data_IF_492380722161
#
_entry.id   IF_492380722161
#
_cell.length_a   1.000
_cell.length_b   1.000
_cell.length_c   1.000
_cell.angle_alpha   90.00
_cell.angle_beta   90.00
_cell.angle_gamma   90.00
#
_symmetry.space_group_name_H-M   'P 1'
#
loop_
_entity.id
_entity.type
_entity.pdbx_description
1 polymer ?
#
# COMPACT_ATOMS: atom_id res chain seq x y z
N UNK A 1 44.94 -8.03 31.80
CA UNK A 1 44.03 -7.39 32.29
C UNK A 1 43.61 -5.82 31.63
N UNK A 2 44.32 -5.72 31.05
CA UNK A 2 44.16 -4.14 30.35
C UNK A 2 43.22 -4.53 29.09
N UNK A 3 43.63 -5.45 28.03
CA UNK A 3 42.62 -6.43 26.92
C UNK A 3 41.05 -6.57 27.47
N UNK A 4 41.58 -7.17 28.72
CA UNK A 4 39.65 -7.30 29.01
C UNK A 4 38.63 -5.51 29.64
N UNK A 5 39.48 -4.90 29.62
CA UNK A 5 38.99 -3.14 29.98
C UNK A 5 38.53 -2.70 28.88
N UNK A 6 39.33 -2.80 27.78
CA UNK A 6 39.22 -2.57 26.60
C UNK A 6 38.05 -3.12 25.80
N UNK A 7 37.82 -4.36 26.08
CA UNK A 7 37.06 -5.17 25.40
C UNK A 7 35.66 -4.23 25.95
N UNK A 8 35.39 -4.20 27.45
CA UNK A 8 34.41 -4.17 28.03
C UNK A 8 33.86 -2.43 27.97
N UNK A 9 35.14 -1.73 27.21
CA UNK A 9 34.66 -0.45 26.94
C UNK A 9 33.96 -0.16 25.67
N UNK A 10 34.65 -1.15 24.69
CA UNK A 10 34.13 -1.41 23.37
C UNK A 10 32.94 -2.00 23.33
N UNK A 11 32.43 -2.98 23.78
CA UNK A 11 31.00 -3.31 24.07
C UNK A 11 29.91 -2.33 24.78
N UNK A 12 30.46 -1.85 25.86
CA UNK A 12 29.66 -0.68 26.49
C UNK A 12 29.46 0.65 24.96
N UNK A 13 30.46 0.93 24.90
CA UNK A 13 30.30 2.21 23.86
C UNK A 13 29.26 1.75 22.55
N UNK A 14 29.51 0.67 22.01
CA UNK A 14 28.39 -0.09 21.15
C UNK A 14 27.28 -0.31 21.31
N UNK A 15 26.86 -0.62 22.54
CA UNK A 15 25.13 -0.78 22.98
C UNK A 15 24.93 0.90 23.35
N UNK A 16 25.95 1.54 23.90
CA UNK A 16 25.61 2.91 23.73
C UNK A 16 24.65 3.75 22.61
N UNK A 17 25.56 3.36 21.34
CA UNK A 17 25.35 3.52 20.24
C UNK A 17 24.32 3.40 19.54
N UNK A 18 24.05 1.58 19.94
CA UNK A 18 22.71 0.93 19.64
C UNK A 18 21.62 1.62 19.98
N UNK A 19 21.58 1.74 21.30
CA UNK A 19 20.50 2.11 22.03
C UNK A 19 19.75 3.99 21.29
N UNK A 20 21.25 4.43 21.23
CA UNK A 20 21.05 6.17 20.35
C UNK A 20 20.34 5.60 19.49
N UNK A 21 20.69 5.24 18.35
CA UNK A 21 20.09 4.93 16.94
C UNK A 21 18.95 3.50 16.75
N UNK A 22 18.67 3.20 17.76
CA UNK A 22 17.76 2.66 18.06
C UNK A 22 16.19 3.53 18.36
N UNK A 23 16.78 4.57 18.99
CA UNK A 23 15.86 5.92 19.49
C UNK A 23 15.25 6.61 17.79
N UNK A 24 16.59 6.67 17.28
CA UNK A 24 16.03 7.79 15.74
C UNK A 24 15.82 6.99 15.10
N UNK A 25 15.87 5.37 14.28
CA UNK A 25 15.59 4.65 13.99
C UNK A 25 13.79 4.53 14.05
N UNK A 26 13.35 4.47 15.22
CA UNK A 26 12.24 4.17 15.96
C UNK A 26 11.49 5.59 15.79
N UNK A 27 11.92 6.54 15.86
CA UNK A 27 11.40 7.84 15.74
C UNK A 27 10.94 8.08 13.86
N UNK A 28 12.21 8.24 13.08
CA UNK A 28 11.96 7.89 12.10
C UNK A 28 10.49 7.29 11.20
N UNK A 29 10.50 5.81 12.09
CA UNK A 29 9.48 4.79 10.94
C UNK A 29 8.52 5.81 11.62
N UNK A 30 7.79 5.97 13.22
CA UNK A 30 6.79 6.19 13.16
C UNK A 30 6.05 7.55 12.90
N UNK A 31 6.99 8.34 12.61
CA UNK A 31 6.71 9.59 12.44
C UNK A 31 7.11 9.98 10.80
N UNK A 32 7.22 9.52 9.80
CA UNK A 32 7.88 9.78 8.46
C UNK A 32 7.14 11.47 8.29
N UNK A 33 7.87 12.06 6.50
CA UNK A 33 7.31 13.39 6.72
C UNK A 33 5.84 13.28 6.31
N UNK A 34 5.65 14.06 6.67
CA UNK A 34 3.82 14.12 6.49
C UNK A 34 3.98 15.75 5.39
N UNK A 35 3.63 15.15 3.93
CA UNK A 35 2.58 15.99 3.32
C UNK A 35 1.81 16.70 3.22
N UNK A 36 1.38 18.26 3.07
CA UNK A 36 0.43 18.94 3.07
C UNK A 36 -0.41 18.64 1.80
N UNK A 37 -2.17 18.08 1.64
CA UNK A 37 -2.51 18.48 0.99
C UNK A 37 -3.02 19.56 -0.07
N UNK A 38 -2.21 19.87 -1.31
CA UNK A 38 -1.97 21.00 -1.81
C UNK A 38 -3.19 20.79 -3.14
N UNK A 39 -3.05 20.15 -3.99
CA UNK A 39 -3.89 20.15 -4.93
C UNK A 39 -5.44 19.30 -5.60
N UNK A 40 -5.65 20.27 -4.22
CA UNK A 40 -7.00 20.06 -4.49
C UNK A 40 -7.81 20.09 -5.73
N UNK A 41 -7.45 21.62 -6.69
CA UNK A 41 -8.15 21.64 -7.46
C UNK A 41 -8.06 20.81 -8.91
N UNK A 42 -6.79 20.63 -8.68
CA UNK A 42 -6.44 19.35 -10.00
C UNK A 42 -7.21 18.51 -9.95
N UNK A 43 -7.02 17.83 -8.51
CA UNK A 43 -7.86 16.46 -8.07
C UNK A 43 -9.52 16.83 -8.71
N UNK A 44 -10.18 17.86 -7.95
CA UNK A 44 -11.77 18.45 -8.41
C UNK A 44 -11.52 18.35 -10.20
N UNK A 45 -10.54 19.16 -10.49
CA UNK A 45 -11.06 19.16 -12.36
C UNK A 45 -10.36 17.41 -12.90
N UNK A 46 -9.98 16.52 -12.41
CA UNK A 46 -9.61 15.01 -12.66
C UNK A 46 -10.72 14.66 -12.42
N UNK A 47 -12.34 14.46 -11.18
CA UNK A 47 -13.02 13.83 -10.71
C UNK A 47 -14.28 14.52 -12.02
N UNK A 48 -14.43 15.80 -12.20
CA UNK A 48 -15.41 16.42 -12.87
C UNK A 48 -14.93 15.75 -14.75
N UNK A 49 -13.87 15.91 -15.46
CA UNK A 49 -13.46 15.41 -16.73
C UNK A 49 -14.69 13.85 -16.42
N UNK A 50 -14.98 13.20 -15.50
CA UNK A 50 -15.73 11.70 -15.43
C UNK A 50 -16.96 11.84 -15.32
N UNK A 51 -17.70 13.11 -14.67
CA UNK A 51 -18.83 13.46 -14.51
C UNK A 51 -18.63 13.16 -12.88
N UNK A 52 -18.16 13.18 -11.83
CA UNK A 52 -17.89 12.99 -11.04
C UNK A 52 -17.85 14.60 -10.03
N UNK A 53 -18.56 14.70 -8.44
CA UNK A 53 -18.14 15.81 -7.54
C UNK A 53 -17.03 15.01 -6.86
N UNK A 54 -16.25 15.60 -6.85
CA UNK A 54 -14.87 15.38 -5.26
C UNK A 54 -15.25 16.17 -4.00
N UNK A 55 -15.95 14.88 -3.24
CA UNK A 55 -15.97 15.74 -2.00
C UNK A 55 -15.27 15.02 -0.69
N UNK A 56 -14.61 15.94 0.33
CA UNK A 56 -14.37 15.84 1.73
C UNK A 56 -15.35 15.00 2.41
N UNK A 57 -14.44 13.30 2.66
CA UNK A 57 -15.21 12.96 3.86
C UNK A 57 -14.01 12.36 4.81
N UNK A 58 -15.04 12.39 6.30
CA UNK A 58 -14.39 11.87 6.75
C UNK A 58 -15.07 10.53 8.06
N UNK A 59 -14.12 9.87 8.88
CA UNK A 59 -14.40 8.73 9.61
C UNK A 59 -13.63 8.89 11.00
N UNK A 60 -14.07 8.43 11.65
CA UNK A 60 -13.14 8.20 13.18
C UNK A 60 -12.61 6.73 13.39
N UNK A 61 -11.96 7.05 13.78
CA UNK A 61 -10.92 5.61 13.97
C UNK A 61 -11.58 5.08 15.41
N UNK A 62 -11.13 4.05 15.85
CA UNK A 62 -11.41 3.00 16.88
C UNK A 62 -10.27 3.69 18.24
N UNK A 63 -9.62 4.44 18.00
CA UNK A 63 -8.69 5.24 19.02
C UNK A 63 -9.15 6.81 18.71
N UNK A 64 -10.34 7.55 18.49
CA UNK A 64 -10.86 8.57 18.08
C UNK A 64 -10.44 9.47 17.32
N UNK A 65 -9.19 9.41 16.69
CA UNK A 65 -8.76 9.95 15.73
C UNK A 65 -9.63 10.25 14.19
N UNK A 66 -9.22 11.32 13.82
CA UNK A 66 -10.45 11.85 12.68
C UNK A 66 -9.35 11.85 11.19
N UNK A 67 -10.17 10.82 10.70
CA UNK A 67 -9.49 10.27 9.34
C UNK A 67 -10.03 11.04 8.23
N UNK A 68 -9.27 11.55 7.16
CA UNK A 68 -9.64 12.53 6.08
C UNK A 68 -9.46 11.66 4.97
N UNK A 69 -10.75 12.03 3.44
CA UNK A 69 -10.27 11.72 2.47
C UNK A 69 -11.50 11.59 1.39
N UNK A 70 -10.97 12.03 0.31
CA UNK A 70 -11.66 12.24 -0.86
C UNK A 70 -12.24 11.33 -0.92
N UNK A 71 -13.79 11.46 -1.67
CA UNK A 71 -15.03 10.89 -2.45
C UNK A 71 -14.84 11.13 -3.80
N UNK A 72 -15.40 10.36 -4.82
CA UNK A 72 -15.80 10.85 -5.94
C UNK A 72 -16.55 9.81 -6.40
N UNK A 73 -17.75 9.96 -6.93
CA UNK A 73 -18.89 8.77 -7.84
C UNK A 73 -19.37 9.44 -9.21
N UNK A 74 -19.16 8.77 -10.12
CA UNK A 74 -19.33 9.59 -11.88
C UNK A 74 -21.43 8.76 -11.83
N UNK A 75 -21.96 10.14 -12.24
CA UNK A 75 -23.10 10.24 -12.57
C UNK A 75 -23.79 8.62 -13.30
N UNK A 76 -23.17 8.31 -13.87
CA UNK A 76 -23.15 7.09 -14.37
C UNK A 76 -22.47 5.83 -13.89
N UNK A 77 -22.18 5.61 -12.65
CA UNK A 77 -21.51 4.43 -11.88
C UNK A 77 -21.77 3.54 -12.61
N UNK A 78 -20.77 2.69 -12.17
CA UNK A 78 -21.37 1.03 -12.48
C UNK A 78 -21.79 -0.05 -11.91
N UNK A 79 -21.60 0.78 -10.79
CA UNK A 79 -22.47 0.21 -8.89
C UNK A 79 -20.82 -0.67 -8.41
N UNK A 80 -20.04 -0.08 -8.44
CA UNK A 80 -18.87 -0.82 -8.10
C UNK A 80 -18.20 0.49 -6.97
N UNK A 81 -16.88 -0.08 -6.48
CA UNK A 81 -16.36 0.92 -5.37
C UNK A 81 -14.96 0.84 -5.29
N UNK A 82 -13.86 1.78 -5.68
CA UNK A 82 -12.42 1.13 -4.86
C UNK A 82 -11.89 2.22 -4.23
N UNK A 83 -11.37 1.58 -2.95
CA UNK A 83 -10.67 2.07 -1.90
C UNK A 83 -9.01 2.18 -2.40
N UNK A 84 -8.54 3.49 -2.42
CA UNK A 84 -7.05 3.97 -2.73
C UNK A 84 -6.18 4.05 -1.78
N UNK A 85 -5.40 3.56 -1.37
CA UNK A 85 -4.37 3.44 -0.01
C UNK A 85 -2.84 3.95 -0.74
N UNK A 86 -2.10 5.14 -0.39
CA UNK A 86 -0.93 5.88 -0.55
C UNK A 86 -0.06 5.28 -0.15
N UNK A 87 1.22 5.55 -0.20
CA UNK A 87 2.61 5.19 0.14
C UNK A 87 2.90 6.24 1.57
N UNK A 88 3.84 5.51 1.90
CA UNK A 88 4.93 6.40 3.42
C UNK A 88 4.78 7.50 3.34
N UNK A 89 4.73 8.64 3.68
CA UNK A 89 5.60 9.72 3.42
C UNK A 89 4.46 10.86 2.41
N UNK A 90 3.41 10.19 2.03
CA UNK A 90 2.58 10.77 0.67
C UNK A 90 1.29 11.03 1.44
N UNK A 91 0.29 11.35 0.73
CA UNK A 91 -1.03 11.20 0.76
C UNK A 91 -2.14 10.95 -0.41
N UNK A 92 -3.42 11.22 -0.18
CA UNK A 92 -4.27 10.92 -1.02
C UNK A 92 -4.47 11.50 -2.77
N UNK A 93 -3.70 13.19 -2.64
CA UNK A 93 -3.14 13.11 -3.85
C UNK A 93 -2.25 12.36 -4.84
N UNK A 94 -1.42 11.40 -4.22
CA UNK A 94 -0.60 10.93 -4.98
C UNK A 94 -1.15 9.91 -5.58
N UNK A 95 -2.67 9.23 -5.02
CA UNK A 95 -3.28 8.61 -5.68
C UNK A 95 -4.39 8.99 -6.55
N UNK A 96 -4.17 9.79 -6.78
CA UNK A 96 -5.05 10.62 -8.05
C UNK A 96 -5.04 10.13 -9.42
N UNK A 97 -3.94 9.81 -9.93
CA UNK A 97 -3.59 8.87 -11.34
C UNK A 97 -3.87 7.84 -10.91
N UNK A 98 -4.18 6.58 -10.21
CA UNK A 98 -5.22 5.61 -9.88
C UNK A 98 -6.73 5.87 -9.88
N UNK A 99 -7.08 6.62 -9.07
CA UNK A 99 -8.30 7.29 -8.98
C UNK A 99 -8.89 7.43 -10.63
N UNK A 100 -7.96 8.29 -11.44
CA UNK A 100 -8.41 8.56 -12.80
C UNK A 100 -8.63 7.38 -13.38
N UNK A 101 -7.98 6.07 -13.40
CA UNK A 101 -8.02 5.02 -14.36
C UNK A 101 -9.47 4.23 -14.03
N UNK A 102 -9.79 4.35 -12.31
CA UNK A 102 -11.12 4.02 -12.17
C UNK A 102 -12.65 4.62 -12.20
N UNK A 103 -12.72 6.51 -11.75
CA UNK A 103 -13.11 6.85 -12.37
C UNK A 103 -13.15 6.92 -13.91
N UNK A 104 -12.85 6.69 -14.75
CA UNK A 104 -12.91 6.61 -16.03
C UNK A 104 -13.47 5.34 -16.72
N UNK A 105 -13.33 4.52 -15.88
CA UNK A 105 -14.23 2.73 -16.14
C UNK A 105 -15.64 3.26 -14.97
N UNK A 106 -16.07 4.39 -14.88
CA UNK A 106 -17.81 4.36 -14.19
C UNK A 106 -17.63 3.66 -12.69
N UNK A 107 -15.79 3.37 -11.51
CA UNK A 107 -15.88 3.36 -10.20
C UNK A 107 -16.51 4.57 -9.59
N UNK A 108 -16.65 3.78 -8.58
CA UNK A 108 -16.72 5.38 -7.47
C UNK A 108 -15.41 4.62 -6.61
N UNK A 109 -14.94 6.13 -6.01
CA UNK A 109 -13.86 5.88 -5.87
C UNK A 109 -13.54 6.22 -4.58
N UNK A 110 -12.89 5.95 -3.16
CA UNK A 110 -12.46 6.52 -1.92
C UNK A 110 -10.92 6.61 -1.62
N UNK A 111 -10.22 8.07 -1.47
CA UNK A 111 -8.93 8.06 -1.43
C UNK A 111 -8.63 8.26 -0.07
N UNK A 112 -8.63 8.02 0.92
CA UNK A 112 -8.35 8.02 2.32
C UNK A 112 -6.69 8.60 2.28
N UNK A 113 -6.68 9.38 3.07
CA UNK A 113 -5.22 10.13 3.83
C UNK A 113 -5.15 8.90 4.77
N UNK A 114 -4.18 7.79 5.22
CA UNK A 114 -3.60 7.19 6.07
C UNK A 114 -3.30 7.80 7.31
N UNK A 115 -3.79 7.58 8.89
CA UNK A 115 -3.25 7.90 9.92
C UNK A 115 -1.72 8.74 9.94
N UNK A 116 -2.23 9.83 10.34
CA UNK A 116 -0.79 10.83 10.56
C UNK A 116 -0.40 11.28 9.31
N UNK A 117 -0.80 11.06 7.96
CA UNK A 117 -0.64 11.47 6.51
C UNK A 117 -1.90 12.33 6.52
N UNK A 118 -1.43 13.42 5.05
CA UNK A 118 -1.82 14.40 4.83
C UNK A 118 -2.75 15.26 5.77
N UNK A 119 -4.02 15.44 5.52
CA UNK A 119 -4.95 15.92 6.67
C UNK A 119 -5.34 15.08 7.70
N UNK A 120 -4.89 13.89 7.86
CA UNK A 120 -5.55 12.55 8.82
C UNK A 120 -4.97 12.35 9.97
N UNK A 121 -6.14 12.64 10.89
CA UNK A 121 -5.40 12.30 12.30
C UNK A 121 -4.69 10.90 12.78
N UNK A 122 -3.73 11.82 13.99
CA UNK A 122 -3.14 10.61 14.65
C UNK A 122 -1.63 10.92 14.55
N UNK A 123 -1.46 9.99 15.62
CA UNK A 123 0.41 10.93 16.19
C UNK A 123 1.23 10.46 15.33
N UNK A 124 0.85 8.94 14.78
CA UNK A 124 2.03 8.00 14.05
C UNK A 124 1.78 6.62 13.36
N UNK A 125 2.43 6.60 12.43
CA UNK A 125 2.18 5.37 11.00
C UNK A 125 1.92 4.12 11.90
N UNK A 126 1.86 2.57 11.64
CA UNK A 126 1.86 1.59 12.10
C UNK A 126 2.25 0.69 11.13
N UNK A 127 2.20 0.92 9.89
CA UNK A 127 2.42 0.34 8.86
C UNK A 127 1.56 -1.06 8.28
N UNK A 128 0.06 -0.98 8.94
CA UNK A 128 -1.21 -1.88 8.79
C UNK A 128 -1.19 -2.86 9.89
N UNK A 129 -0.89 -1.96 10.65
CA UNK A 129 -1.13 -2.55 12.56
C UNK A 129 -2.43 -1.74 13.25
N UNK A 130 -2.50 -0.63 12.72
CA UNK A 130 -3.83 0.11 13.07
C UNK A 130 -4.43 0.30 11.87
N UNK A 131 -3.90 0.65 10.67
CA UNK A 131 -4.42 1.29 9.35
C UNK A 131 -5.21 0.21 8.95
N UNK A 132 -5.53 -0.78 9.48
CA UNK A 132 -6.02 -2.24 8.97
C UNK A 132 -7.32 -2.33 9.52
N UNK A 133 -7.34 -1.42 10.99
CA UNK A 133 -9.01 -1.44 11.66
C UNK A 133 -9.49 0.06 10.57
N UNK A 134 -8.82 0.99 10.04
CA UNK A 134 -8.80 2.28 9.56
C UNK A 134 -9.92 1.81 8.20
N UNK A 135 -9.18 1.15 7.49
CA UNK A 135 -9.57 0.43 6.75
C UNK A 135 -11.20 -0.14 6.29
N UNK A 136 -11.56 -1.10 7.79
CA UNK A 136 -12.87 -1.07 8.05
C UNK A 136 -13.37 -0.38 8.33
N UNK A 137 -13.56 0.97 8.81
CA UNK A 137 -14.16 2.20 9.10
C UNK A 137 -14.40 2.67 7.67
N UNK A 138 -13.61 3.26 6.68
CA UNK A 138 -13.54 3.83 5.69
C UNK A 138 -14.71 2.44 4.46
N UNK A 139 -14.18 1.31 4.59
CA UNK A 139 -14.99 0.51 4.00
C UNK A 139 -16.49 0.28 4.23
N UNK A 140 -16.90 0.11 6.12
CA UNK A 140 -18.39 0.40 6.40
C UNK A 140 -18.83 1.98 5.88
N UNK A 141 -18.56 2.99 6.05
CA UNK A 141 -18.48 4.23 5.46
C UNK A 141 -19.14 4.10 3.89
N UNK A 142 -18.23 4.04 3.28
CA UNK A 142 -18.70 3.10 1.40
C UNK A 142 -19.62 2.22 1.49
N UNK A 143 -20.14 1.53 1.99
CA UNK A 143 -21.35 0.57 1.72
C UNK A 143 -22.32 1.38 2.70
N UNK A 144 -22.65 1.91 3.68
CA UNK A 144 -23.71 3.18 4.34
C UNK A 144 -23.75 4.03 3.48
N UNK A 145 -23.10 4.46 2.83
CA UNK A 145 -23.42 5.85 1.98
C UNK A 145 -23.42 5.45 0.51
N UNK A 146 -22.95 4.36 -0.24
CA UNK A 146 -22.77 4.59 -1.14
C UNK A 146 -23.90 2.78 -1.99
N UNK A 147 -23.82 1.83 -0.79
CA UNK A 147 -24.35 0.55 -1.45
C UNK A 147 -24.33 0.14 -2.36
N UNK A 148 -22.45 -0.04 -2.57
CA UNK A 148 -21.75 -0.98 -3.72
C UNK A 148 -21.98 -1.87 -3.78
N UNK A 149 -22.14 -2.61 -4.99
CA UNK A 149 -22.37 -4.00 -5.17
C UNK A 149 -21.22 -4.93 -4.75
N UNK A 150 -19.70 -4.45 -5.28
CA UNK A 150 -18.79 -4.53 -4.82
C UNK A 150 -17.94 -3.31 -4.10
N UNK A 151 -16.67 -4.23 -3.02
CA UNK A 151 -15.49 -2.84 -2.63
C UNK A 151 -14.61 -3.56 -3.10
N UNK A 152 -13.31 -2.89 -3.77
CA UNK A 152 -11.90 -3.75 -3.93
C UNK A 152 -11.42 -2.31 -3.44
N UNK A 153 -10.13 -3.09 -3.01
CA UNK A 153 -9.34 -2.33 -2.51
C UNK A 153 -7.65 -1.96 -3.50
N UNK A 154 -7.32 -1.12 -3.58
CA UNK A 154 -6.32 -1.01 -4.03
C UNK A 154 -4.62 -0.66 -3.47
N UNK A 155 -3.53 -0.87 -2.84
CA UNK A 155 -2.40 0.24 -2.84
C UNK A 155 -0.93 -0.04 -3.20
N UNK A 156 -0.24 0.92 -2.78
CA UNK A 156 0.86 1.21 -3.37
C UNK A 156 1.89 1.26 -1.90
N UNK A 157 2.92 0.39 -1.78
CA UNK A 157 4.14 1.03 -0.91
C UNK A 157 3.59 0.36 0.79
N UNK A 158 3.54 1.26 1.21
CA UNK A 158 2.67 0.99 2.67
C UNK A 158 1.18 0.91 2.16
N UNK A 159 0.82 1.39 1.43
CA UNK A 159 -0.99 1.09 1.44
C UNK A 159 -1.16 0.15 0.84
N UNK A 160 -0.12 -1.29 -0.43
CA UNK A 160 0.07 -2.02 -0.20
C UNK A 160 -0.22 -2.79 1.06
N UNK A 161 1.31 -2.91 2.25
CA UNK A 161 1.09 -3.45 2.94
C UNK A 161 -0.10 -3.69 4.22
N UNK A 162 -0.87 -1.93 3.56
CA UNK A 162 -2.16 -1.72 4.42
C UNK A 162 -3.16 -2.86 3.92
N UNK A 163 -3.26 -2.64 2.64
CA UNK A 163 -4.81 -3.58 2.01
C UNK A 163 -4.05 -4.97 2.36
N UNK A 164 -3.29 -5.77 2.04
CA UNK A 164 -2.80 -6.83 2.82
C UNK A 164 -3.29 -7.23 4.19
N UNK A 165 -2.97 -6.57 5.18
CA UNK A 165 -3.71 -6.29 6.36
C UNK A 165 -4.77 -6.11 6.92
N UNK A 166 -5.46 -5.95 6.14
CA UNK A 166 -6.90 -5.87 6.36
C UNK A 166 -7.42 -6.65 5.74
N UNK A 167 -7.02 -7.52 4.49
CA UNK A 167 -8.16 -8.55 4.39
C UNK A 167 -8.61 -9.76 5.57
N UNK A 168 -7.27 -9.87 6.34
CA UNK A 168 -7.87 -11.27 7.26
C UNK A 168 -9.23 -10.48 8.04
N UNK A 169 -8.89 -9.05 8.69
CA UNK A 169 -10.34 -8.41 9.34
C UNK A 169 -11.47 -7.74 8.78
N UNK A 170 -11.46 -7.55 7.02
CA UNK A 170 -12.28 -7.14 6.12
C UNK A 170 -12.44 -8.12 4.50
N UNK A 171 -13.02 -9.11 5.25
CA UNK A 171 -13.17 -10.22 4.37
C UNK A 171 -14.30 -9.84 3.20
N UNK A 172 -14.91 -8.94 3.28
CA UNK A 172 -15.73 -8.22 1.85
C UNK A 172 -15.64 -7.38 1.16
N UNK A 173 -14.05 -7.63 1.23
CA UNK A 173 -13.63 -6.49 -0.48
C UNK A 173 -14.25 -8.22 -1.48
N UNK A 174 -14.38 -7.59 -2.74
CA UNK A 174 -14.47 -8.64 -3.40
C UNK A 174 -13.23 -9.51 -4.39
N UNK A 175 -12.30 -8.18 -4.23
CA UNK A 175 -10.91 -8.41 -4.64
C UNK A 175 -10.32 -7.36 -4.06
N UNK A 176 -8.70 -7.20 -4.17
CA UNK A 176 -7.35 -6.49 -3.53
C UNK A 176 -6.51 -6.69 -4.81
N UNK A 177 -5.81 -5.35 -4.97
CA UNK A 177 -4.13 -5.05 -5.85
C UNK A 177 -3.59 -4.72 -4.85
N UNK A 178 -1.89 -4.80 -4.87
CA UNK A 178 -1.04 -4.41 -3.71
C UNK A 178 0.10 -4.52 -4.83
N UNK A 179 0.64 -2.82 -4.77
CA UNK A 179 1.97 -2.77 -5.47
C UNK A 179 2.67 -2.30 -4.78
N UNK A 180 4.07 -3.25 -4.67
CA UNK A 180 5.40 -3.08 -4.04
C UNK A 180 5.41 -2.94 -2.88
N UNK A 181 4.83 -3.95 -2.03
CA UNK A 181 4.79 -4.64 -0.48
C UNK A 181 5.46 -5.20 -0.04
N UNK A 182 5.61 -4.84 0.95
CA UNK A 182 6.70 -5.44 1.92
C UNK A 182 6.37 -6.79 2.34
N UNK A 183 6.98 -7.97 2.34
CA UNK A 183 5.94 -9.14 3.49
C UNK A 183 6.56 -8.91 4.94
N UNK A 184 7.25 -8.54 5.62
CA UNK A 184 7.23 -8.13 7.28
C UNK A 184 7.96 -6.87 7.18
N UNK A 185 7.52 -6.01 8.12
CA UNK A 185 8.12 -4.36 8.48
C UNK A 185 10.17 -5.28 9.02
N UNK A 186 9.44 -6.22 9.83
CA UNK A 186 11.57 -6.43 10.72
C UNK A 186 12.25 -6.80 9.28
N UNK A 187 12.12 -7.30 8.44
CA UNK A 187 12.83 -7.81 7.57
C UNK A 187 13.19 -6.50 6.15
N UNK A 188 12.36 -5.64 6.25
CA UNK A 188 12.15 -4.33 5.57
C UNK A 188 13.23 -3.85 6.29
N UNK A 189 13.30 -3.38 7.77
CA UNK A 189 13.59 -2.61 8.11
C UNK A 189 15.37 -2.78 8.44
N UNK A 190 15.50 -3.91 8.26
CA UNK A 190 17.14 -4.33 8.10
C UNK A 190 17.61 -4.45 6.55
N UNK A 191 16.94 -4.24 5.69
CA UNK A 191 16.97 -3.41 4.51
C UNK A 191 17.49 -2.25 4.45
N UNK A 192 16.23 -1.60 4.46
CA UNK A 192 16.45 -0.27 4.84
C UNK A 192 17.58 0.37 5.64
N UNK A 193 17.69 -0.13 6.50
CA UNK A 193 19.02 0.30 7.46
C UNK A 193 20.07 0.40 7.13
N UNK A 194 20.40 -1.33 5.77
CA UNK A 194 21.69 -0.73 5.14
C UNK A 194 21.46 0.05 3.84
N UNK A 195 20.35 0.18 2.83
CA UNK A 195 19.92 1.21 2.00
C UNK A 195 20.50 2.61 2.26
N UNK A 196 20.14 2.96 3.86
CA UNK A 196 20.71 4.25 4.41
C UNK A 196 22.07 4.65 4.84
N UNK A 197 22.66 3.28 4.72
CA UNK A 197 24.40 3.59 5.54
C UNK A 197 25.21 3.73 3.70
N UNK A 198 24.29 3.28 2.68
CA UNK A 198 24.73 2.66 1.13
C UNK A 198 25.63 1.50 1.10
N UNK A 199 25.09 0.72 2.19
CA UNK A 199 25.70 -0.82 2.83
C UNK A 199 24.62 -1.52 1.81
N UNK A 200 24.96 -2.90 2.04
CA UNK A 200 24.08 -4.27 1.68
C UNK A 200 23.32 -4.59 2.83
N UNK A 201 21.96 -5.05 2.61
CA UNK A 201 20.94 -5.74 3.61
C UNK A 201 21.74 -6.53 5.11
N UNK A 202 23.22 -6.77 4.76
CA UNK A 202 23.77 -7.53 5.64
C UNK A 202 24.04 -6.40 6.85
N UNK A 203 24.42 -4.93 6.53
CA UNK A 203 24.73 -4.42 7.90
C UNK A 203 23.81 -4.18 8.85
N UNK A 204 22.47 -4.11 9.14
CA UNK A 204 20.95 -4.16 9.17
C UNK A 204 20.64 -5.42 9.99
N UNK A 205 21.38 -6.89 8.94
CA UNK A 205 21.27 -7.69 9.63
C UNK A 205 21.96 -8.47 10.56
N UNK A 206 23.17 -8.28 10.63
CA UNK A 206 24.03 -8.37 11.26
C UNK A 206 24.91 -7.30 12.27
N UNK A 207 25.68 -5.96 11.78
CA UNK A 207 25.92 -5.21 12.84
C UNK A 207 24.78 -4.29 13.16
N UNK A 208 23.99 -3.85 13.05
CA UNK A 208 23.24 -3.05 13.60
C UNK A 208 21.59 -3.17 13.95
N UNK A 209 21.40 -5.08 14.15
CA UNK A 209 20.53 -5.79 14.14
C UNK A 209 20.15 -5.47 15.83
N UNK A 210 21.29 -5.05 16.45
CA UNK A 210 20.53 -4.83 17.92
C UNK A 210 20.27 -3.58 17.97
N UNK A 211 20.42 -3.01 17.07
CA UNK A 211 19.54 -1.17 17.10
C UNK A 211 18.57 -1.19 16.67
N UNK A 212 18.14 -2.16 15.51
CA UNK A 212 16.70 -2.56 15.00
C UNK A 212 16.27 -3.27 16.06
N UNK A 213 16.49 -4.21 16.46
CA UNK A 213 15.64 -4.93 17.73
C UNK A 213 14.88 -4.18 18.67
N UNK A 214 16.20 -3.06 19.20
CA UNK A 214 16.24 -1.97 20.39
C UNK A 214 15.13 -1.06 19.95
N UNK A 215 15.14 -0.84 18.21
CA UNK A 215 13.94 0.22 18.03
C UNK A 215 12.54 -0.34 17.81
N UNK A 216 12.19 -1.82 18.15
CA UNK A 216 10.91 -1.96 17.65
C UNK A 216 10.69 -2.20 19.64
N UNK A 217 11.56 -2.50 20.44
CA UNK A 217 11.47 -2.41 21.82
C UNK A 217 11.03 -0.86 22.01
N UNK A 218 11.54 -0.45 21.63
CA UNK A 218 11.31 1.31 22.51
C UNK A 218 10.46 1.58 21.53
N UNK A 219 9.59 1.73 20.59
CA UNK A 219 8.13 1.76 20.07
C UNK A 219 6.89 0.75 21.19
N UNK A 220 7.55 -0.59 21.28
CA UNK A 220 6.27 -1.20 22.15
C UNK A 220 6.39 -0.17 23.66
N UNK A 221 8.10 -0.18 24.03
CA UNK A 221 7.55 0.54 24.96
C UNK A 221 7.12 2.08 25.32
N UNK A 222 7.05 2.99 24.19
CA UNK A 222 6.54 4.69 24.26
C UNK A 222 5.57 4.55 23.71
N UNK A 223 4.92 3.59 22.90
CA UNK A 223 3.48 3.53 21.94
C UNK A 223 2.38 2.37 21.91
N UNK A 224 3.04 1.49 22.51
CA UNK A 224 2.36 0.38 22.93
C UNK A 224 2.33 -0.55 21.52
N UNK A 225 3.25 -0.13 20.74
CA UNK A 225 3.24 -0.54 19.47
C UNK A 225 3.98 -1.18 18.55
N UNK A 226 4.43 -2.52 18.52
CA UNK A 226 5.79 -3.29 17.92
C UNK A 226 5.31 -3.45 16.10
N UNK A 227 6.57 -2.47 16.02
CA UNK A 227 6.20 -2.69 14.44
C UNK A 227 6.56 -3.96 13.77
N UNK A 228 7.59 -4.94 13.91
CA UNK A 228 7.80 -6.03 13.57
C UNK A 228 6.64 -7.07 13.99
N UNK A 229 5.41 -6.72 13.91
CA UNK A 229 4.25 -7.22 14.15
C UNK A 229 3.56 -6.67 12.68
N UNK A 230 4.04 -5.81 11.96
CA UNK A 230 3.13 -5.52 11.02
C UNK A 230 3.60 -6.51 9.77
N UNK A 231 3.14 -7.42 9.41
CA UNK A 231 3.23 -8.67 8.78
C UNK A 231 2.46 -8.94 7.19
N UNK A 232 2.59 -8.47 5.88
CA UNK A 232 1.51 -8.43 4.73
C UNK A 232 1.40 -10.20 5.07
N UNK A 233 2.58 -11.18 4.67
CA UNK A 233 3.06 -12.34 4.73
C UNK A 233 2.14 -13.21 5.69
N UNK A 234 1.62 -13.24 6.93
CA UNK A 234 1.03 -13.42 7.76
C UNK A 234 -0.56 -13.13 7.45
N UNK A 235 -0.90 -12.21 7.03
CA UNK A 235 -1.67 -11.21 7.45
C UNK A 235 -3.08 -11.97 5.98
N UNK A 236 -2.47 -12.22 4.99
CA UNK A 236 -2.71 -13.54 3.73
C UNK A 236 -3.43 -14.87 3.74
N UNK A 237 -2.46 -15.36 4.91
CA UNK A 237 -2.45 -16.63 6.09
C UNK A 237 -3.99 -16.90 5.97
N UNK A 238 -4.90 -17.74 4.77
CA UNK A 238 -6.36 -18.26 5.10
C UNK A 238 -7.49 -17.34 5.20
N UNK A 239 -6.98 -16.20 4.02
CA UNK A 239 -7.65 -15.49 3.64
C UNK A 239 -8.70 -15.75 2.04
N UNK A 240 -9.80 -15.53 2.30
CA UNK A 240 -10.20 -15.72 0.67
C UNK A 240 -10.77 -14.75 -0.30
N UNK A 241 -10.05 -13.32 0.21
CA UNK A 241 -10.25 -12.36 -0.27
C UNK A 241 -8.82 -12.74 -1.56
N UNK A 242 -9.22 -12.73 -3.18
CA UNK A 242 -8.25 -12.78 -4.63
C UNK A 242 -7.37 -11.38 -4.26
N UNK A 243 -5.72 -11.90 -4.40
CA UNK A 243 -5.49 -10.39 -4.71
C UNK A 243 -4.67 -10.86 -5.59
N UNK A 244 -3.95 -9.92 -6.46
CA UNK A 244 -3.46 -9.26 -7.33
C UNK A 244 -1.81 -8.59 -6.49
N UNK A 245 -0.99 -9.08 -6.74
CA UNK A 245 0.32 -8.54 -6.21
C UNK A 245 0.86 -7.99 -7.57
N UNK A 246 1.77 -6.88 -7.56
CA UNK A 246 2.46 -6.08 -8.65
C UNK A 246 3.81 -5.64 -8.12
N UNK A 247 4.89 -6.50 -8.80
CA UNK A 247 5.96 -5.56 -8.22
C UNK A 247 7.07 -5.99 -9.16
N UNK A 248 8.09 -4.66 -9.28
CA UNK A 248 9.00 -4.07 -10.25
C UNK A 248 10.37 -4.72 -9.48
N UNK A 249 10.83 -5.44 -10.69
CA UNK A 249 11.89 -6.66 -10.62
C UNK A 249 13.57 -5.57 -10.43
N UNK A 250 12.83 -4.05 -10.69
CA UNK A 250 13.92 -2.90 -10.31
C UNK A 250 14.00 -2.44 -9.44
N UNK A 251 12.75 -2.44 -8.25
CA UNK A 251 12.37 -1.81 -7.36
C UNK A 251 13.64 -2.37 -6.33
N UNK A 252 14.67 -0.87 -6.13
CA UNK A 252 15.70 -0.84 -5.09
C UNK A 252 15.28 -0.46 -3.42
N UNK A 253 14.02 -0.45 -3.37
CA UNK A 253 12.94 0.31 -2.28
C UNK A 253 13.00 -0.87 -1.00
N UNK A 254 11.90 -1.88 -2.12
CA UNK A 254 11.07 -2.86 -1.69
C UNK A 254 11.68 -4.39 -2.36
N UNK A 255 12.98 -4.66 -2.24
CA UNK A 255 12.86 -5.72 -3.37
C UNK A 255 11.97 -7.26 -3.50
N UNK A 256 12.05 -7.18 -5.32
CA UNK A 256 10.70 -7.69 -5.52
C UNK A 256 10.26 -9.82 -4.53
N UNK A 257 11.32 -9.59 -3.91
CA UNK A 257 11.26 -11.23 -3.42
C UNK A 257 10.19 -10.89 -2.21
N UNK A 258 9.80 -10.02 -1.87
CA UNK A 258 9.19 -10.05 -0.70
C UNK A 258 7.56 -10.01 -1.17
N UNK A 259 7.14 -9.47 -2.21
CA UNK A 259 5.91 -10.37 -3.01
C UNK A 259 6.03 -11.75 -3.09
N UNK A 260 7.17 -12.36 -3.47
CA UNK A 260 7.26 -13.61 -3.45
C UNK A 260 7.14 -14.49 -2.33
N UNK A 261 7.55 -14.08 -1.18
CA UNK A 261 6.68 -14.21 -0.17
C UNK A 261 5.83 -14.66 0.00
N UNK A 262 4.85 -13.26 0.44
CA UNK A 262 3.95 -13.15 0.30
C UNK A 262 2.47 -14.09 -0.56
N UNK A 263 3.19 -14.57 -1.61
CA UNK A 263 2.20 -15.34 -2.50
C UNK A 263 2.57 -16.96 -1.92
N UNK A 264 4.06 -17.23 -1.52
CA UNK A 264 4.39 -18.67 -0.93
C UNK A 264 3.42 -18.43 0.16
N UNK A 265 2.58 -17.87 1.14
CA UNK A 265 1.70 -17.84 2.15
C UNK A 265 0.74 -18.25 2.16
N UNK A 266 0.41 -17.41 0.25
CA UNK A 266 -1.37 -18.01 -0.19
C UNK A 266 -1.56 -18.42 -1.19
N UNK A 267 -0.74 -19.16 -2.06
CA UNK A 267 -1.08 -19.07 -3.28
C UNK A 267 -2.12 -19.25 -4.06
N UNK A 268 -3.12 -19.68 -3.27
CA UNK A 268 -5.00 -20.21 -3.56
C UNK A 268 -5.45 -19.09 -4.26
N UNK A 269 -5.20 -17.48 -3.29
CA UNK A 269 -5.64 -16.52 -3.79
C UNK A 269 -5.16 -15.46 -4.33
N UNK A 270 -3.34 -15.31 -4.11
CA UNK A 270 -2.23 -14.95 -4.93
C UNK A 270 -1.94 -14.98 -6.17
N UNK A 271 -2.12 -14.05 -7.04
CA UNK A 271 -1.39 -13.50 -8.18
C UNK A 271 -0.41 -12.83 -7.92
N UNK A 272 0.62 -13.29 -8.66
CA UNK A 272 1.86 -12.26 -8.79
C UNK A 272 2.19 -11.81 -10.08
N UNK A 273 2.71 -10.71 -10.29
CA UNK A 273 2.83 -9.99 -11.47
C UNK A 273 4.29 -9.55 -11.24
N UNK A 274 5.32 -9.38 -11.86
CA UNK A 274 6.29 -8.78 -11.80
C UNK A 274 6.70 -8.77 -13.32
N UNK A 275 7.22 -7.24 -12.93
CA UNK A 275 7.28 -5.88 -13.94
C UNK A 275 8.60 -5.82 -14.24
N UNK A 276 9.32 -6.37 -15.45
CA UNK A 276 10.49 -5.87 -16.13
C UNK A 276 10.45 -4.42 -15.92
N UNK A 277 11.65 -4.26 -15.11
CA UNK A 277 12.46 -2.72 -15.56
C UNK A 277 12.11 -1.41 -14.53
N UNK A 278 10.79 -2.10 -14.24
CA UNK A 278 9.74 -1.27 -12.94
C UNK A 278 11.00 -0.62 -12.29
N UNK A 279 10.91 0.17 -11.34
CA UNK A 279 11.17 0.43 -9.97
C UNK A 279 10.59 0.11 -9.05
N UNK A 280 10.13 1.05 -7.03
CA UNK A 280 9.30 0.96 -6.90
C UNK A 280 7.99 1.93 -7.15
N UNK A 281 6.53 1.21 -7.12
CA UNK A 281 5.58 1.38 -7.40
C UNK A 281 5.36 1.99 -9.25
N UNK A 282 6.52 1.33 -9.47
CA UNK A 282 6.82 1.83 -11.03
C UNK A 282 5.70 0.52 -11.92
N UNK A 283 5.08 0.45 -11.75
CA UNK A 283 4.75 -0.80 -12.96
C UNK A 283 3.66 0.42 -13.93
N UNK A 284 2.94 1.48 -13.71
CA UNK A 284 2.22 1.91 -14.56
C UNK A 284 3.22 2.84 -15.42
N UNK A 285 4.29 3.26 -14.38
CA UNK A 285 5.48 3.98 -15.56
C UNK A 285 6.20 3.44 -16.93
N UNK A 286 5.95 2.02 -16.25
CA UNK A 286 7.14 1.28 -17.39
C UNK A 286 6.00 0.38 -18.52
N UNK A 287 4.83 -0.20 -18.00
CA UNK A 287 3.57 -1.04 -18.84
C UNK A 287 2.40 -0.53 -18.55
N UNK A 288 2.15 0.62 -18.42
CA UNK A 288 0.79 1.70 -18.53
C UNK A 288 -0.28 0.63 -18.92
N UNK A 289 -0.30 0.48 -20.41
CA UNK A 289 -1.91 -0.28 -21.15
C UNK A 289 -1.67 -1.69 -20.27
N UNK A 290 -0.47 -2.27 -19.64
CA UNK A 290 -0.60 -3.67 -19.23
C UNK A 290 -1.14 -3.36 -17.99
N UNK A 291 -1.08 -2.12 -17.44
CA UNK A 291 -1.03 -2.12 -15.70
C UNK A 291 -2.70 -1.83 -15.83
N UNK A 292 -3.15 -1.32 -16.55
CA UNK A 292 -4.79 -0.84 -16.42
C UNK A 292 -5.58 -2.06 -16.87
N UNK A 293 -4.85 -2.68 -18.03
CA UNK A 293 -5.80 -3.98 -18.38
C UNK A 293 -5.77 -5.21 -17.32
N UNK A 294 -4.90 -5.30 -16.59
CA UNK A 294 -4.60 -6.33 -15.40
C UNK A 294 -5.28 -5.91 -14.62
N UNK A 295 -5.15 -4.96 -14.03
CA UNK A 295 -5.84 -4.41 -12.45
C UNK A 295 -7.42 -4.18 -13.12
N UNK A 296 -8.19 -3.56 -14.23
CA UNK A 296 -9.09 -3.26 -14.24
C UNK A 296 -10.02 -5.01 -14.46
N UNK A 297 -9.50 -6.18 -15.55
CA UNK A 297 -9.82 -7.34 -15.53
C UNK A 297 -9.47 -7.95 -14.55
N UNK A 298 -8.29 -7.91 -13.31
CA UNK A 298 -8.76 -8.47 -12.09
C UNK A 298 -9.57 -7.95 -11.46
N UNK A 299 -10.41 -6.73 -11.33
CA UNK A 299 -11.56 -6.26 -10.47
C UNK A 299 -12.82 -6.70 -10.98
N UNK A 300 -12.57 -6.74 -12.09
CA UNK A 300 -13.95 -7.20 -13.37
C UNK A 300 -14.40 -8.82 -13.24
N UNK A 301 -13.22 -9.81 -12.87
CA UNK A 301 -13.60 -11.03 -12.86
C UNK A 301 -14.12 -11.83 -11.84
N UNK A 302 -14.04 -10.45 -10.66
CA UNK A 302 -13.72 -10.70 -8.91
C UNK A 302 -15.39 -10.30 -8.98
N UNK A 303 -16.24 -9.31 -9.54
CA UNK A 303 -17.50 -9.04 -9.21
C UNK A 303 -18.67 -9.97 -8.80
N UNK A 304 -19.58 -9.46 -7.64
CA UNK A 304 -20.47 -10.58 -7.23
C UNK A 304 -21.15 -10.17 -8.72
N UNK A 305 -21.89 -11.53 -9.01
CA UNK A 305 -23.43 -11.38 -9.97
C UNK A 305 -24.28 -11.28 -9.08
N UNK A 306 -25.28 -10.21 -9.42
CA UNK A 306 -26.45 -9.98 -8.64
C UNK A 306 -27.29 -10.78 -9.79
N UNK A 307 -28.42 -11.44 -9.15
CA UNK A 307 -29.19 -12.94 -10.55
C UNK A 307 -29.93 -12.18 -11.43
N UNK A 308 -29.33 -10.41 -11.13
CA UNK A 308 -30.50 -10.12 -11.80
C UNK A 308 -29.95 -10.06 -13.66
N UNK A 309 -28.65 -10.38 -13.93
CA UNK A 309 -28.46 -10.37 -15.46
C UNK A 309 -27.59 -11.37 -15.65
N UNK A 310 -28.03 -12.35 -16.27
CA UNK A 310 -27.54 -13.88 -16.50
C UNK A 310 -26.82 -13.54 -17.91
N UNK A 311 -25.54 -12.90 -17.84
CA UNK A 311 -24.49 -12.91 -18.47
C UNK A 311 -23.50 -14.03 -18.44
N UNK A 312 -23.38 -15.03 -18.93
CA UNK A 312 -22.51 -16.32 -18.73
C UNK A 312 -20.93 -15.18 -18.77
N UNK A 313 -19.89 -15.91 -17.46
CA UNK A 313 -18.90 -15.24 -17.29
C UNK A 313 -17.69 -15.76 -18.72
N UNK A 314 -17.22 -14.96 -19.03
CA UNK A 314 -16.48 -15.72 -19.97
C UNK A 314 -15.33 -15.89 -19.04
N UNK A 315 -14.95 -17.41 -18.95
CA UNK A 315 -13.84 -17.58 -18.18
C UNK A 315 -12.44 -17.48 -18.99
N UNK A 316 -11.79 -16.49 -18.67
CA UNK A 316 -10.14 -16.11 -19.02
C UNK A 316 -9.62 -17.09 -17.80
N UNK A 317 -9.04 -17.98 -18.82
CA UNK A 317 -8.22 -19.13 -18.54
C UNK A 317 -7.05 -18.35 -18.80
N UNK A 318 -6.21 -18.52 -17.23
CA UNK A 318 -4.71 -17.97 -17.75
C UNK A 318 -3.73 -19.16 -17.91
N UNK A 319 -3.40 -19.26 -18.74
CA UNK A 319 -2.58 -20.41 -19.54
C UNK A 319 -0.75 -19.36 -19.57
N UNK A 320 0.10 -19.85 -18.66
CA UNK A 320 0.90 -19.15 -19.07
C UNK A 320 1.61 -17.31 -19.29
N UNK A 321 0.59 -17.25 -18.51
CA UNK A 321 0.99 -15.40 -17.83
C UNK A 321 0.95 -14.55 -19.52
N UNK A 322 0.23 -14.76 -20.61
CA UNK A 322 0.02 -14.18 -21.65
C UNK A 322 -2.09 -13.92 -22.17
N UNK A 323 -2.03 -12.81 -22.50
CA UNK A 323 -3.20 -12.73 -22.94
C UNK A 323 -3.26 -12.92 -23.98
N UNK A 324 -4.17 -12.99 -25.05
CA UNK A 324 -4.64 -12.68 -26.47
C UNK A 324 -5.55 -11.79 -26.79
N UNK A 325 -4.87 -10.77 -27.88
CA UNK A 325 -5.61 -9.88 -28.23
C UNK A 325 -6.76 -9.84 -29.01
N UNK A 326 -7.66 -9.08 -28.37
CA UNK A 326 -9.30 -8.76 -29.11
C UNK A 326 -8.73 -7.06 -29.55
N UNK A 327 -9.11 -6.94 -30.56
CA UNK A 327 -8.69 -5.42 -31.31
C UNK A 327 -10.00 -4.45 -30.91
N UNK A 328 -9.69 -3.36 -30.29
CA UNK A 328 -10.88 -2.42 -30.68
C UNK A 328 -9.58 -1.48 -30.56
N UNK A 329 -10.53 -0.32 -31.33
CA UNK A 329 -9.33 1.11 -31.80
C UNK A 329 -8.88 1.91 -30.49
N UNK A 330 -7.87 2.91 -31.04
CA UNK A 330 -7.30 3.28 -30.05
C UNK A 330 -7.92 5.26 -30.34
N UNK A 331 -7.81 5.75 -28.97
CA UNK A 331 -8.26 6.83 -28.71
C UNK A 331 -6.79 7.77 -28.11
N UNK A 332 -6.26 8.77 -28.99
CA UNK A 332 -4.96 9.04 -28.28
C UNK A 332 -5.30 9.75 -26.94
N UNK A 333 -4.49 9.94 -26.04
CA UNK A 333 -4.34 10.68 -25.06
C UNK A 333 -2.61 11.57 -24.91
N UNK A 334 -2.98 12.55 -24.38
CA UNK A 334 -1.49 13.31 -24.10
C UNK A 334 -0.62 12.83 -22.33
N UNK A 335 0.70 12.55 -22.86
CA UNK A 335 1.71 12.48 -21.75
C UNK A 335 1.07 13.34 -21.05
N UNK A 336 1.13 13.14 -19.67
CA UNK A 336 1.43 13.88 -18.21
C UNK A 336 3.04 13.23 -17.40
N UNK A 337 3.76 13.96 -17.67
CA UNK A 337 4.75 13.19 -16.60
C UNK A 337 4.87 13.73 -15.47
N UNK A 338 4.61 12.23 -14.80
CA UNK A 338 4.48 12.46 -13.14
C UNK A 338 6.40 12.36 -12.79
N UNK A 339 6.72 13.32 -11.82
CA UNK A 339 7.58 13.37 -11.00
C UNK A 339 7.35 12.81 -9.92
N UNK A 340 7.92 11.49 -9.82
CA UNK A 340 7.96 11.14 -8.13
C UNK A 340 9.23 12.09 -7.68
N UNK A 341 9.22 12.35 -6.27
CA UNK A 341 10.14 12.95 -5.49
C UNK A 341 10.58 11.59 -4.47
N UNK A 342 11.92 11.47 -4.61
CA UNK A 342 12.59 10.34 -3.90
C UNK A 342 13.04 10.85 -2.47
N UNK A 343 12.04 11.13 -1.99
CA UNK A 343 11.81 11.60 -0.06
C UNK A 343 12.45 10.38 0.44
N UNK A 344 14.04 10.28 1.02
CA UNK A 344 14.37 9.60 1.67
C UNK A 344 13.25 9.09 3.11
N UNK A 345 12.86 8.17 2.79
CA UNK A 345 11.55 7.66 3.96
C UNK A 345 12.26 6.51 4.43
N UNK A 346 12.51 6.17 5.56
CA UNK A 346 13.02 5.06 6.48
C UNK A 346 11.99 3.83 6.21
#
# INVERSE_FOLDING_TARGET
MRARRVIRIVVVCYGLFCAILAIVLGELAFRPQRLPVTERQSAEATAARFGAVLRDVSVTASDGSHLQGWFARPVDANGDAVILFHGVGDNRQGMMGSAELFLSNRFAVLVPDSRAQGESGGDFVTYGLKESDDVHRWFDWLVMQQHPRCVFGMGESMGAAIVLQAVQQERRFCAVVAESSFASFRQIAYVRVGQFFHKGAWLGRVALRPAVEMAFLYGRLTRGVNLAHASPERSVVGSRVPILLIHGLSDDNIPYQQSERILAHNPAEIVLWEVPNAGHCGAVSVARQEFDTRVLGWFNSHQRITEAGISTPKTMRWRDGRPRPSTLGLGRVGHLTWKHNPGFVL
#
